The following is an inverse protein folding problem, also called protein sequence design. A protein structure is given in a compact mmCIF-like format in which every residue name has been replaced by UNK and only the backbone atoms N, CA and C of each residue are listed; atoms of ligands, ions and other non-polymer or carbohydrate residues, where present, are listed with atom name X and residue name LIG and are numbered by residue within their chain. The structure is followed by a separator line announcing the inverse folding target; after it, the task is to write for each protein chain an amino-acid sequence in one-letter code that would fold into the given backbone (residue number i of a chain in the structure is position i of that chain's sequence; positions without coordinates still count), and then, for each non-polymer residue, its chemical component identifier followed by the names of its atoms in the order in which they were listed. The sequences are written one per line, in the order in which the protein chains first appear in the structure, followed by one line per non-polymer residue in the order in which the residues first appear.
data_IF_141001398223
#
_entry.id   IF_141001398223
#
_cell.length_a   1.000
_cell.length_b   1.000
_cell.length_c   1.000
_cell.angle_alpha   90.00
_cell.angle_beta   90.00
_cell.angle_gamma   90.00
#
_symmetry.space_group_name_H-M   'P 1'
#
loop_
_entity.id
_entity.type
_entity.pdbx_description
1 polymer ?
#
# COMPACT_ATOMS: atom_id res chain seq x y z
N UNK A 1 -11.84 15.98 -18.61
CA UNK A 1 -10.23 15.59 -18.08
C UNK A 1 -9.74 16.49 -17.35
N UNK A 2 -10.56 17.22 -16.42
CA UNK A 2 -9.36 18.12 -15.47
C UNK A 2 -8.85 17.34 -14.02
N UNK A 3 -9.07 16.51 -13.77
CA UNK A 3 -8.72 15.85 -12.11
C UNK A 3 -7.36 16.03 -11.81
N UNK A 4 -6.22 16.02 -12.50
CA UNK A 4 -4.52 16.37 -12.27
C UNK A 4 -4.15 17.56 -12.09
N UNK A 5 -4.87 18.58 -12.36
CA UNK A 5 -4.53 19.84 -12.24
C UNK A 5 -4.60 20.35 -10.85
N UNK A 6 -4.88 19.49 -9.75
CA UNK A 6 -4.62 19.81 -8.24
C UNK A 6 -2.81 19.44 -7.85
N UNK A 7 -2.16 19.09 -8.14
CA UNK A 7 -1.27 18.07 -7.83
C UNK A 7 -0.59 19.01 -7.98
N UNK A 8 -0.05 19.91 -8.69
CA UNK A 8 1.12 20.63 -9.39
C UNK A 8 1.50 21.79 -9.05
N UNK A 9 0.42 22.56 -7.73
CA UNK A 9 0.52 23.75 -7.21
C UNK A 9 1.00 24.17 -5.98
N UNK A 10 1.99 22.81 -5.07
CA UNK A 10 2.33 23.39 -4.04
C UNK A 10 3.78 22.95 -3.57
N UNK A 11 4.29 22.80 -4.06
CA UNK A 11 5.57 21.91 -4.18
C UNK A 11 6.70 22.96 -4.46
N UNK A 12 6.65 24.45 -4.52
CA UNK A 12 8.02 25.25 -4.86
C UNK A 12 8.28 25.81 -3.41
N UNK A 13 9.06 25.30 -2.46
CA UNK A 13 10.63 25.68 -2.23
C UNK A 13 10.49 24.60 -0.85
N UNK A 14 12.00 23.84 -1.35
CA UNK A 14 13.35 24.04 -0.75
C UNK A 14 14.39 22.70 -1.28
N UNK A 15 15.34 23.21 -1.56
CA UNK A 15 16.58 22.85 -1.80
C UNK A 15 17.48 22.01 -0.90
N UNK A 16 18.07 21.30 -0.20
CA UNK A 16 19.36 20.71 -1.46
C UNK A 16 19.96 20.16 -0.07
N UNK A 17 21.13 18.49 -1.11
CA UNK A 17 22.28 18.38 -0.71
C UNK A 17 22.35 16.91 0.72
N UNK A 18 23.14 16.13 0.75
CA UNK A 18 24.34 15.35 0.06
C UNK A 18 25.22 14.86 0.73
N UNK A 19 26.00 13.77 0.20
CA UNK A 19 26.89 12.98 0.77
C UNK A 19 26.82 11.84 1.73
N UNK A 20 27.65 10.47 2.28
CA UNK A 20 28.69 9.92 1.02
C UNK A 20 29.15 8.55 1.84
N UNK A 21 29.44 7.52 1.32
CA UNK A 21 30.06 6.75 1.74
C UNK A 21 31.45 6.85 3.19
N UNK A 22 31.80 5.86 3.64
CA UNK A 22 32.11 3.90 2.59
C UNK A 22 32.85 3.04 4.07
N UNK A 23 32.91 1.65 3.17
CA UNK A 23 33.94 0.37 3.41
C UNK A 23 34.42 0.08 4.58
N UNK A 24 34.56 -1.62 4.56
CA UNK A 24 35.80 -2.51 4.59
C UNK A 24 35.41 -3.29 5.74
N UNK A 25 35.36 -4.74 5.31
CA UNK A 25 36.17 -5.88 5.72
C UNK A 25 35.92 -6.79 6.81
N UNK A 26 36.03 -7.83 7.23
CA UNK A 26 36.51 -9.42 6.68
C UNK A 26 36.77 -10.65 7.58
N UNK A 27 36.22 -11.80 7.67
CA UNK A 27 36.80 -12.85 7.87
C UNK A 27 35.43 -14.02 7.81
N UNK A 28 35.77 -15.12 7.10
CA UNK A 28 36.32 -16.63 7.03
C UNK A 28 35.66 -17.22 8.19
N UNK A 29 35.27 -18.66 8.31
CA UNK A 29 34.95 -19.35 7.05
C UNK A 29 34.82 -21.05 7.68
N UNK A 30 34.25 -22.18 6.81
CA UNK A 30 33.95 -23.17 6.91
C UNK A 30 33.29 -24.18 8.31
N UNK A 31 32.30 -25.19 7.68
CA UNK A 31 32.14 -25.97 6.58
C UNK A 31 30.88 -26.89 7.41
N UNK A 32 29.78 -27.74 6.62
CA UNK A 32 29.43 -29.02 6.41
C UNK A 32 28.86 -29.85 7.53
N UNK A 33 28.25 -31.03 7.74
CA UNK A 33 26.54 -31.40 7.15
C UNK A 33 25.63 -31.81 8.02
N UNK A 34 24.94 -32.16 7.76
CA UNK A 34 23.65 -33.30 8.00
C UNK A 34 22.29 -32.79 8.86
N UNK A 35 21.07 -33.25 8.93
CA UNK A 35 20.42 -34.64 8.36
C UNK A 35 19.13 -34.52 8.24
N UNK A 36 18.04 -34.76 7.66
CA UNK A 36 16.78 -35.51 7.80
C UNK A 36 15.87 -34.91 8.89
N UNK A 37 14.72 -33.78 7.93
CA UNK A 37 13.21 -34.89 8.45
C UNK A 37 11.98 -34.82 7.55
N UNK A 38 11.41 -35.28 6.24
CA UNK A 38 10.40 -34.66 6.29
C UNK A 38 9.34 -35.30 6.54
N UNK A 39 8.50 -34.40 7.24
CA UNK A 39 7.06 -34.79 7.99
C UNK A 39 5.96 -34.14 7.21
N UNK A 40 4.98 -35.06 5.95
CA UNK A 40 3.91 -35.08 5.80
C UNK A 40 2.82 -34.79 6.08
N UNK A 41 2.24 -33.85 6.77
CA UNK A 41 0.97 -33.20 7.32
C UNK A 41 0.05 -33.34 6.59
N UNK A 42 -0.49 -34.62 6.11
CA UNK A 42 -2.06 -34.99 5.38
C UNK A 42 -2.99 -34.42 6.17
N UNK A 43 -3.26 -33.21 6.39
CA UNK A 43 -4.94 -32.89 6.73
C UNK A 43 -5.56 -33.54 5.75
N UNK A 44 -6.82 -34.43 6.12
CA UNK A 44 -7.98 -34.37 5.40
C UNK A 44 -9.13 -33.66 5.56
N UNK A 45 -9.47 -32.81 4.83
CA UNK A 45 -10.80 -31.84 5.58
C UNK A 45 -11.86 -33.33 5.40
N UNK A 46 -12.85 -32.62 6.37
CA UNK A 46 -14.62 -33.02 6.86
C UNK A 46 -15.36 -32.55 6.02
N UNK A 47 -16.50 -33.85 5.30
CA UNK A 47 -17.33 -33.71 5.30
C UNK A 47 -17.99 -32.14 5.17
N UNK A 48 -19.14 -31.48 4.15
CA UNK A 48 -20.16 -31.13 4.09
C UNK A 48 -21.35 -31.16 4.42
N UNK A 49 -22.42 -30.63 5.83
CA UNK A 49 -23.67 -30.38 5.19
C UNK A 49 -24.30 -29.30 5.56
N UNK A 50 -25.55 -29.22 4.28
CA UNK A 50 -25.68 -27.78 3.52
C UNK A 50 -26.94 -27.74 4.94
N UNK A 51 -27.05 -26.88 5.37
CA UNK A 51 -27.99 -25.85 5.89
C UNK A 51 -28.60 -24.62 5.38
N UNK A 52 -29.43 -24.32 4.70
CA UNK A 52 -30.18 -22.90 3.93
C UNK A 52 -30.62 -22.29 5.08
N UNK A 53 -30.08 -21.53 5.57
CA UNK A 53 -31.05 -19.93 6.11
C UNK A 53 -30.78 -18.99 5.45
N UNK A 54 -32.27 -18.34 4.95
CA UNK A 54 -32.15 -17.14 4.45
C UNK A 54 -32.55 -15.71 5.46
N UNK A 55 -31.35 -14.97 5.12
CA UNK A 55 -31.34 -13.91 5.90
C UNK A 55 -30.95 -12.46 5.31
N UNK A 56 -31.21 -11.90 4.38
CA UNK A 56 -30.86 -10.44 3.77
C UNK A 56 -30.11 -9.99 4.31
N UNK A 57 -29.04 -10.13 2.87
CA UNK A 57 -27.77 -9.34 2.66
C UNK A 57 -28.14 -7.94 1.93
N UNK A 58 -28.22 -7.29 3.29
CA UNK A 58 -27.66 -5.69 3.24
C UNK A 58 -26.39 -5.47 2.88
N UNK A 59 -25.65 -5.50 1.89
CA UNK A 59 -24.56 -5.43 0.70
C UNK A 59 -23.76 -4.19 1.41
N UNK A 60 -23.12 -5.19 2.57
CA UNK A 60 -21.60 -4.90 2.92
C UNK A 60 -20.46 -4.55 2.32
N UNK A 61 -20.66 -3.57 0.88
CA UNK A 61 -19.58 -3.23 0.15
C UNK A 61 -18.52 -2.56 0.95
N UNK A 62 -17.58 -3.80 0.90
CA UNK A 62 -16.06 -3.39 1.31
C UNK A 62 -15.99 -2.28 0.64
N UNK A 63 -14.98 -1.56 1.30
CA UNK A 63 -14.95 0.15 0.93
C UNK A 63 -13.65 -0.38 -0.18
N UNK A 64 -12.79 -0.85 -0.24
CA UNK A 64 -12.26 -1.76 -1.89
C UNK A 64 -12.97 -1.90 -2.39
N UNK A 65 -14.31 -2.83 -2.04
CA UNK A 65 -15.07 -3.07 -3.46
C UNK A 65 -15.81 -2.07 -4.32
N UNK A 66 -16.18 -1.08 -3.13
CA UNK A 66 -17.47 -0.29 -4.04
C UNK A 66 -17.10 1.12 -4.06
N UNK A 67 -17.17 1.10 -5.74
CA UNK A 67 -16.73 2.54 -6.86
C UNK A 67 -16.47 1.92 -7.69
N UNK A 68 -16.66 3.02 -8.40
CA UNK A 68 -15.58 3.01 -10.07
C UNK A 68 -14.49 3.34 -9.78
N UNK A 69 -13.11 1.91 -9.88
CA UNK A 69 -12.18 2.57 -9.68
C UNK A 69 -10.94 2.49 -10.58
N UNK A 70 -10.94 3.98 -10.79
CA UNK A 70 -9.65 4.75 -11.52
C UNK A 70 -8.61 4.40 -10.91
N UNK A 71 -7.57 3.89 -11.77
CA UNK A 71 -6.16 3.46 -11.77
C UNK A 71 -5.69 4.77 -11.98
N UNK A 72 -4.32 5.72 -11.05
CA UNK A 72 -3.73 6.43 -11.69
C UNK A 72 -2.75 6.83 -10.96
N UNK A 73 -1.71 7.32 -11.69
CA UNK A 73 -0.26 7.69 -11.37
C UNK A 73 -0.46 8.50 -10.19
N UNK A 74 -0.18 8.95 -9.20
CA UNK A 74 -0.40 9.57 -7.77
C UNK A 74 0.55 9.72 -7.21
N UNK A 75 0.88 11.57 -6.96
CA UNK A 75 2.57 11.92 -6.22
C UNK A 75 2.68 11.26 -4.90
N UNK A 76 3.92 10.84 -4.66
CA UNK A 76 3.57 9.98 -2.94
C UNK A 76 3.67 11.10 -2.11
N UNK A 77 4.27 12.54 -2.54
CA UNK A 77 3.98 13.89 -1.50
C UNK A 77 2.85 13.90 -0.79
N UNK A 78 1.59 13.57 -1.58
CA UNK A 78 0.21 14.13 -1.02
C UNK A 78 -0.46 12.78 -0.52
N UNK A 79 0.17 11.67 -0.15
CA UNK A 79 -0.35 10.23 0.17
C UNK A 79 -0.03 10.08 1.99
N UNK A 80 -1.26 10.43 2.71
CA UNK A 80 -1.36 10.31 4.18
C UNK A 80 -1.30 8.62 4.29
N UNK A 81 -0.06 8.60 5.11
CA UNK A 81 -0.10 7.00 5.65
C UNK A 81 -0.35 7.19 7.48
N UNK A 82 -1.16 7.62 8.29
CA UNK A 82 -1.59 7.57 9.42
C UNK A 82 -0.85 6.38 10.60
N UNK A 83 -0.75 5.22 10.05
CA UNK A 83 -0.87 4.19 10.63
C UNK A 83 1.22 3.69 10.09
N UNK A 84 1.89 3.55 11.35
CA UNK A 84 3.13 3.25 10.82
C UNK A 84 3.11 1.47 10.62
N UNK A 85 3.82 1.53 9.24
CA UNK A 85 3.85 0.52 8.61
C UNK A 85 4.83 -0.54 9.03
N UNK A 86 4.64 -1.62 9.23
CA UNK A 86 5.36 -2.84 9.12
C UNK A 86 5.78 -3.56 8.33
N UNK A 87 7.17 -3.44 8.04
CA UNK A 87 7.90 -3.54 6.91
C UNK A 87 8.91 -4.71 6.91
N UNK A 88 8.80 -5.86 5.99
CA UNK A 88 9.92 -6.81 5.88
C UNK A 88 10.85 -6.17 4.83
N UNK A 89 12.06 -6.44 5.53
CA UNK A 89 13.25 -5.91 4.33
C UNK A 89 14.00 -6.71 2.77
N UNK A 90 13.46 -8.14 3.18
CA UNK A 90 13.46 -8.98 1.86
C UNK A 90 12.43 -8.50 1.14
N UNK A 91 10.99 -8.41 1.35
CA UNK A 91 9.89 -7.91 0.26
C UNK A 91 10.48 -6.39 -0.13
N UNK A 92 10.59 -5.79 0.70
CA UNK A 92 11.10 -4.39 -0.27
C UNK A 92 11.86 -4.23 -1.44
N UNK A 93 13.10 -5.06 -0.72
CA UNK A 93 13.99 -5.60 -1.90
C UNK A 93 13.46 -6.20 -3.09
N UNK A 94 13.12 -7.14 -2.52
CA UNK A 94 12.29 -7.72 -4.00
C UNK A 94 10.89 -6.97 -4.82
N UNK A 95 10.65 -6.66 -4.05
CA UNK A 95 9.79 -5.15 -4.70
C UNK A 95 10.47 -4.25 -5.66
N UNK A 96 11.55 -3.66 -4.58
CA UNK A 96 12.68 -2.68 -5.65
C UNK A 96 12.94 -3.17 -6.65
N UNK A 97 13.57 -4.15 -6.44
CA UNK A 97 14.29 -5.30 -7.97
C UNK A 97 13.06 -5.05 -8.96
N UNK A 98 12.11 -5.34 -8.85
CA UNK A 98 10.88 -5.99 -9.62
C UNK A 98 10.47 -4.25 -10.40
N UNK A 99 10.45 -3.36 -9.14
CA UNK A 99 10.18 -1.99 -10.03
C UNK A 99 11.42 -1.22 -10.97
N UNK A 100 12.41 -1.66 -10.55
CA UNK A 100 13.69 -1.27 -11.57
C UNK A 100 13.57 -2.27 -12.95
N UNK A 101 13.26 -3.37 -13.03
CA UNK A 101 13.52 -4.14 -13.90
C UNK A 101 11.99 -3.88 -14.65
N UNK A 102 11.07 -3.49 -14.26
CA UNK A 102 9.71 -3.36 -14.86
C UNK A 102 10.34 -2.33 -16.07
N UNK A 103 10.03 -3.24 -17.34
CA UNK A 103 10.30 -2.73 -18.65
C UNK A 103 8.35 -2.60 -19.42
N UNK A 104 7.74 -2.89 -18.58
CA UNK A 104 6.04 -2.43 -18.35
C UNK A 104 5.33 -2.35 -17.66
N UNK A 105 4.17 -1.78 -17.46
CA UNK A 105 3.52 -0.71 -16.45
C UNK A 105 2.73 -1.66 -15.39
N UNK A 106 2.73 -2.76 -15.60
CA UNK A 106 1.90 -3.92 -14.75
C UNK A 106 2.41 -5.00 -13.80
N UNK A 107 3.69 -5.36 -13.95
CA UNK A 107 3.92 -6.15 -12.76
C UNK A 107 4.07 -5.90 -11.03
N UNK A 108 3.72 -4.56 -10.85
CA UNK A 108 2.90 -4.53 -9.68
C UNK A 108 2.04 -3.64 -9.38
N UNK A 109 1.22 -4.01 -9.15
CA UNK A 109 -0.44 -3.82 -8.83
C UNK A 109 -0.19 -2.39 -7.99
N UNK A 110 -1.47 -1.90 -8.30
CA UNK A 110 -1.79 -0.55 -7.73
C UNK A 110 -2.00 -0.51 -5.79
N UNK A 111 -1.44 0.32 -5.45
CA UNK A 111 -2.22 0.38 -4.11
C UNK A 111 -3.65 1.12 -3.96
N UNK A 112 -4.59 0.90 -2.96
CA UNK A 112 -5.47 1.59 -2.53
C UNK A 112 -5.39 2.76 -1.99
N UNK A 113 -6.04 3.70 -2.85
CA UNK A 113 -6.02 5.14 -1.62
C UNK A 113 -7.87 5.36 -1.77
N UNK A 114 -7.73 5.61 -0.10
CA UNK A 114 -9.02 6.36 0.25
C UNK A 114 -8.81 8.13 -0.54
N UNK A 115 -9.69 8.20 -1.37
CA UNK A 115 -9.70 9.20 -1.73
C UNK A 115 -11.32 10.13 -0.97
N UNK A 116 -11.15 11.51 -0.24
CA UNK A 116 -12.05 12.09 0.97
C UNK A 116 -12.19 13.30 0.07
N UNK A 117 -13.67 13.59 0.22
CA UNK A 117 -13.27 15.02 -0.40
C UNK A 117 -13.91 15.90 0.88
N UNK A 118 -12.99 16.91 1.96
CA UNK A 118 -13.44 17.17 2.92
C UNK A 118 -14.47 18.83 3.16
N UNK A 119 -15.00 19.03 4.00
CA UNK A 119 -16.45 19.76 3.76
C UNK A 119 -16.04 21.12 3.23
N UNK A 120 -14.94 21.67 3.14
CA UNK A 120 -14.34 23.01 2.58
C UNK A 120 -14.12 22.80 1.04
N UNK A 121 -14.26 21.44 0.40
CA UNK A 121 -13.73 21.14 -0.68
C UNK A 121 -12.74 20.67 -0.53
N UNK A 122 -11.69 20.60 -0.06
CA UNK A 122 -10.33 19.77 -0.13
C UNK A 122 -9.94 18.65 -0.52
N UNK A 123 -9.45 18.09 -1.14
CA UNK A 123 -9.00 16.49 -1.31
C UNK A 123 -7.97 15.81 -0.63
N UNK A 124 -8.43 14.95 -0.18
CA UNK A 124 -7.68 13.89 1.13
C UNK A 124 -7.38 12.74 0.67
N UNK A 125 -6.13 12.06 0.36
CA UNK A 125 -5.29 10.92 0.34
C UNK A 125 -5.37 10.19 1.15
N UNK A 126 -5.52 8.56 1.52
CA UNK A 126 -5.28 8.19 2.34
C UNK A 126 -5.05 6.36 1.90
N UNK A 127 -3.60 5.90 2.49
CA UNK A 127 -3.09 4.89 2.35
C UNK A 127 -2.99 3.86 3.52
N UNK A 128 -4.11 2.78 3.56
CA UNK A 128 -3.37 1.76 5.18
C UNK A 128 -2.89 0.64 4.49
N UNK A 129 -3.01 0.40 3.03
CA UNK A 129 -2.68 -1.31 2.23
C UNK A 129 -1.09 -1.17 1.79
N UNK A 130 -0.57 -1.46 1.11
CA UNK A 130 0.32 -1.65 0.51
C UNK A 130 1.59 -0.93 0.86
N UNK A 131 1.95 -1.38 1.79
CA UNK A 131 2.67 -0.83 2.89
C UNK A 131 4.23 -1.19 1.83
N UNK A 132 4.97 -2.21 1.57
CA UNK A 132 5.55 -2.79 1.10
C UNK A 132 6.32 -2.30 0.07
N UNK A 133 4.94 -1.85 -1.08
CA UNK A 133 4.85 -1.55 -2.04
C UNK A 133 5.40 0.25 -2.23
N UNK A 134 4.44 0.85 -1.44
CA UNK A 134 4.71 2.37 -1.04
C UNK A 134 5.98 2.54 -0.50
N UNK A 135 6.78 1.42 -0.11
CA UNK A 135 8.00 1.99 0.76
C UNK A 135 9.01 1.53 -0.21
N UNK A 136 8.62 0.40 -1.30
CA UNK A 136 9.64 0.03 -2.33
C UNK A 136 9.68 1.45 -3.43
N UNK A 137 9.06 2.16 -3.37
CA UNK A 137 8.56 3.44 -4.99
C UNK A 137 9.27 4.53 -3.61
N UNK A 138 9.20 4.77 -2.16
CA UNK A 138 9.81 5.51 -1.42
C UNK A 138 11.47 5.75 -1.32
N UNK A 139 11.35 4.26 -1.74
CA UNK A 139 13.11 4.03 -1.62
C UNK A 139 13.79 4.37 -2.71
N UNK A 140 13.11 3.95 -3.32
CA UNK A 140 13.72 4.22 -5.14
C UNK A 140 13.13 5.24 -5.67
N UNK A 141 12.81 6.56 -4.91
CA UNK A 141 12.90 7.92 -5.03
C UNK A 141 11.73 8.34 -5.93
N UNK A 142 11.10 7.19 -5.93
CA UNK A 142 9.39 7.63 -7.10
C UNK A 142 8.97 8.98 -7.33
N UNK A 143 8.65 9.45 -7.84
CA UNK A 143 7.99 10.57 -7.68
C UNK A 143 6.22 10.41 -7.66
N UNK A 144 5.89 9.43 -8.07
CA UNK A 144 4.71 8.62 -7.78
C UNK A 144 4.37 7.81 -7.90
N UNK A 145 3.25 7.01 -7.75
CA UNK A 145 2.87 5.62 -7.45
C UNK A 145 1.71 5.31 -7.95
N UNK A 146 1.41 4.04 -8.72
CA UNK A 146 0.25 3.93 -9.38
C UNK A 146 -0.69 3.42 -8.36
N UNK A 147 -1.68 3.88 -8.50
CA UNK A 147 -3.03 4.00 -7.21
C UNK A 147 -4.17 3.90 -8.17
N UNK A 148 -5.02 2.67 -7.43
CA UNK A 148 -6.22 2.50 -7.06
C UNK A 148 -7.30 4.16 -6.44
N UNK A 149 -7.65 4.90 -6.95
CA UNK A 149 -8.39 5.63 -6.18
C UNK A 149 -9.71 5.57 -5.72
N UNK A 150 -10.19 5.57 -4.38
CA UNK A 150 -11.26 4.73 -3.75
C UNK A 150 -12.49 6.28 -3.73
N UNK A 151 -13.58 6.28 -4.33
CA UNK A 151 -14.07 7.32 -3.26
C UNK A 151 -14.48 7.14 -2.16
N UNK A 152 -14.58 7.88 -1.05
CA UNK A 152 -14.78 7.07 0.26
C UNK A 152 -15.35 8.35 1.19
N UNK A 153 -16.05 8.33 2.45
CA UNK A 153 -16.34 8.88 3.21
C UNK A 153 -15.64 9.13 4.83
N UNK A 154 -16.23 9.86 4.94
CA UNK A 154 -15.07 10.40 6.97
C UNK A 154 -15.70 8.75 7.47
N UNK A 155 -16.77 7.95 7.15
CA UNK A 155 -17.00 7.08 7.97
C UNK A 155 -16.26 5.51 7.47
N UNK A 156 -15.80 5.83 6.19
CA UNK A 156 -14.72 4.71 5.99
C UNK A 156 -13.65 4.95 6.35
N UNK A 157 -13.37 6.35 6.69
CA UNK A 157 -11.72 6.67 7.36
C UNK A 157 -11.83 6.39 9.12
N UNK A 158 -13.22 6.72 9.13
CA UNK A 158 -13.27 5.99 10.96
C UNK A 158 -13.31 4.33 11.31
N UNK A 159 -13.35 3.70 10.14
CA UNK A 159 -13.25 2.25 10.22
C UNK A 159 -11.39 1.77 10.36
N UNK A 160 -10.95 2.87 10.04
CA UNK A 160 -9.46 2.44 10.28
C UNK A 160 -8.99 3.39 11.22
N UNK A 161 -9.04 4.23 11.74
CA UNK A 161 -8.60 5.48 12.97
C UNK A 161 -9.05 5.72 13.72
N UNK A 162 -10.76 5.02 14.38
CA UNK A 162 -11.71 5.40 15.05
C UNK A 162 -11.82 6.75 15.38
N UNK A 163 -12.02 6.93 16.88
CA UNK A 163 -11.66 8.36 17.27
C UNK A 163 -10.57 9.26 16.99
N UNK A 164 -9.22 8.72 16.27
CA UNK A 164 -8.27 9.65 15.78
C UNK A 164 -8.54 10.08 14.28
N UNK A 165 -9.20 9.81 13.90
CA UNK A 165 -9.89 10.89 12.34
C UNK A 165 -10.24 11.39 12.51
N UNK A 166 -9.38 12.67 11.30
CA UNK A 166 -9.55 13.52 11.83
C UNK A 166 -11.00 14.51 11.12
N UNK A 167 -11.20 15.17 12.44
CA UNK A 167 -12.65 15.87 12.86
C UNK A 167 -12.50 17.10 11.49
N UNK A 168 -11.48 17.85 10.89
CA UNK A 168 -11.40 18.91 10.37
C UNK A 168 -12.27 18.40 8.55
N UNK A 169 -12.20 17.03 8.22
CA UNK A 169 -12.33 16.26 7.74
C UNK A 169 -14.09 16.60 6.93
N UNK A 170 -14.98 16.60 8.24
CA UNK A 170 -16.00 16.92 8.61
C UNK A 170 -16.81 17.82 8.18
#
# INVERSE_FOLDING_TARGET
MSFIRHFILQSSRRSSAAAAAPCILLLQRQRHPQSTTTTTTTIKRGATTNKREETQTGMETSVHSAGIAEVHNVPMEVIKRPIPSVLDELKVQSLMDTIKAETGEEDVPPVDILWITGSNGGNYYFSFGGCHRFEAYKRLNRPTIKAKLVRSTLGDLYHYMGSSAPTYLA
#
